data_IF_720035994395
#
_entry.id   IF_720035994395
#
_cell.length_a   1.000
_cell.length_b   1.000
_cell.length_c   1.000
_cell.angle_alpha   90.00
_cell.angle_beta   90.00
_cell.angle_gamma   90.00
#
_symmetry.space_group_name_H-M   'P 1'
#
loop_
_entity.id
_entity.type
_entity.pdbx_description
1 polymer ?
#
# COMPACT_ATOMS: atom_id res chain seq x y z
N UNK A 1 9.94 -7.90 4.47
CA UNK A 1 8.94 -7.03 4.84
C UNK A 1 8.00 -6.70 3.82
N UNK A 2 7.05 -6.43 4.31
CA UNK A 2 5.82 -5.86 3.15
C UNK A 2 6.04 -4.29 2.74
N UNK A 3 6.02 -4.01 1.73
CA UNK A 3 6.43 -3.14 0.91
C UNK A 3 4.83 -1.88 0.87
N UNK A 4 5.02 -0.86 1.69
CA UNK A 4 3.77 -0.44 1.61
C UNK A 4 4.42 1.27 0.78
N UNK A 5 3.07 1.27 0.03
CA UNK A 5 3.16 2.57 -0.91
C UNK A 5 2.14 3.21 -0.79
N UNK A 6 2.41 5.36 -0.49
CA UNK A 6 1.80 6.18 -0.02
C UNK A 6 1.80 7.09 -1.44
N UNK A 7 0.58 7.31 -2.34
CA UNK A 7 0.76 8.02 -3.00
C UNK A 7 0.90 9.47 -3.01
N UNK A 8 1.36 10.68 -3.04
CA UNK A 8 1.69 11.55 -2.72
C UNK A 8 1.06 12.50 -2.41
N UNK A 9 0.20 12.75 -3.13
CA UNK A 9 -1.34 13.47 -2.79
C UNK A 9 -2.41 12.81 -1.72
N UNK A 10 -2.09 12.07 -1.27
CA UNK A 10 -3.16 11.43 -0.24
C UNK A 10 -2.13 10.58 1.41
N UNK A 11 -3.18 10.33 2.21
CA UNK A 11 -2.22 9.79 3.48
C UNK A 11 -2.96 8.18 3.27
N UNK A 12 -3.01 7.69 2.52
CA UNK A 12 -3.52 6.33 2.43
C UNK A 12 -2.27 5.15 1.66
N UNK A 13 -2.16 4.48 2.59
CA UNK A 13 -1.09 3.59 2.27
C UNK A 13 -1.58 2.21 1.85
N UNK A 14 -0.87 1.82 0.63
CA UNK A 14 -1.10 0.38 -0.23
C UNK A 14 0.00 -0.81 -0.10
N UNK A 15 -0.35 -1.61 -0.19
CA UNK A 15 0.45 -2.69 -0.04
C UNK A 15 -0.16 -4.03 -0.97
N UNK A 16 -1.19 -4.15 -1.76
CA UNK A 16 -1.36 -5.21 -2.33
C UNK A 16 -1.48 -4.59 -4.31
N UNK A 17 -0.83 -5.73 -4.55
CA UNK A 17 -0.73 -4.50 -5.67
C UNK A 17 -1.61 -4.99 -6.66
N UNK A 18 -2.34 -5.90 -6.61
CA UNK A 18 -3.51 -5.81 -7.70
C UNK A 18 -5.11 -4.76 -7.01
N UNK A 19 -4.53 -3.58 -6.23
CA UNK A 19 -5.29 -2.92 -5.75
C UNK A 19 -5.41 -1.62 -6.94
N UNK A 20 -6.56 -1.57 -6.81
CA UNK A 20 -7.16 -0.49 -7.90
C UNK A 20 -6.84 0.71 -7.88
N UNK A 21 -6.17 1.34 -6.89
CA UNK A 21 -5.02 2.61 -6.83
C UNK A 21 -4.21 2.37 -6.18
N UNK A 22 -3.47 0.76 -6.96
CA UNK A 22 -1.88 1.00 -6.47
C UNK A 22 -0.79 1.71 -7.26
N UNK A 23 -0.51 2.57 -6.51
CA UNK A 23 0.54 3.62 -6.80
C UNK A 23 1.82 3.34 -8.00
N UNK A 24 2.01 3.85 -8.89
CA UNK A 24 2.67 3.61 -9.70
C UNK A 24 4.41 4.78 -10.22
N UNK A 25 3.42 5.37 -9.41
CA UNK A 25 4.40 6.93 -9.91
C UNK A 25 3.59 7.38 -9.14
N UNK A 26 4.88 8.92 -8.43
CA UNK A 26 4.63 9.53 -7.44
C UNK A 26 4.60 8.79 -5.77
N UNK A 27 4.96 8.08 -5.54
CA UNK A 27 4.87 7.35 -4.00
C UNK A 27 6.07 7.70 -3.68
N UNK A 28 5.49 7.46 -2.32
CA UNK A 28 6.39 7.31 -1.38
C UNK A 28 6.39 5.42 -0.60
N UNK A 29 7.96 5.12 -0.49
CA UNK A 29 8.26 3.32 -0.50
C UNK A 29 8.23 3.38 1.58
N UNK A 30 7.58 2.90 2.39
CA UNK A 30 8.39 2.69 3.46
C UNK A 30 7.93 0.75 3.81
N UNK A 31 8.88 0.25 4.37
CA UNK A 31 9.08 -1.26 3.87
C UNK A 31 8.97 -1.18 5.71
N UNK A 32 8.21 -2.27 5.87
CA UNK A 32 7.12 -2.67 7.03
C UNK A 32 5.91 -1.51 7.18
N UNK A 33 5.21 -1.98 8.11
CA UNK A 33 3.82 -1.17 8.57
C UNK A 33 3.91 -0.07 9.22
N UNK A 34 3.69 1.10 8.44
CA UNK A 34 3.51 2.38 8.26
C UNK A 34 3.50 2.79 10.25
N UNK A 35 3.58 4.07 10.77
CA UNK A 35 3.32 4.78 11.78
C UNK A 35 2.09 5.48 12.09
N UNK A 36 2.09 6.36 10.91
CA UNK A 36 1.10 7.29 10.10
C UNK A 36 0.02 7.00 9.01
N UNK A 37 -0.78 7.56 9.17
CA UNK A 37 -1.48 7.91 7.69
C UNK A 37 -2.45 6.60 7.98
N UNK A 38 -3.78 6.44 6.68
CA UNK A 38 -4.67 5.89 6.75
C UNK A 38 -4.15 4.01 5.82
N UNK A 39 -4.84 3.04 6.64
CA UNK A 39 -4.56 2.23 5.69
C UNK A 39 -6.24 1.83 4.49
N UNK A 40 -5.41 1.32 3.04
CA UNK A 40 -6.37 1.57 2.18
C UNK A 40 -7.11 0.56 2.47
N UNK A 41 -8.98 0.32 2.34
CA UNK A 41 -9.80 -1.13 2.87
C UNK A 41 -9.57 -1.74 1.38
N UNK A 42 -9.37 -1.29 0.05
CA UNK A 42 -9.02 -2.59 -0.46
C UNK A 42 -8.26 -3.30 -0.54
N UNK A 43 -7.42 -2.54 -0.28
CA UNK A 43 -5.91 -3.26 0.16
C UNK A 43 -6.33 -4.50 1.49
N UNK A 44 -6.87 -4.16 2.45
CA UNK A 44 -7.35 -4.93 3.46
C UNK A 44 -7.84 -6.14 2.77
N UNK A 45 -9.15 -6.01 2.15
CA UNK A 45 -10.06 -6.78 1.63
C UNK A 45 -9.35 -7.96 1.01
N UNK A 46 -8.17 -6.97 -0.27
CA UNK A 46 -7.62 -8.26 -1.00
C UNK A 46 -5.78 -8.52 -0.74
N UNK A 47 -5.45 -8.44 0.68
CA UNK A 47 -4.50 -8.64 0.88
C UNK A 47 -4.60 -10.53 1.10
N UNK A 48 -3.51 -11.14 0.17
CA UNK A 48 -3.62 -12.59 0.10
C UNK A 48 -2.04 -12.73 0.07
N UNK A 49 -1.58 -13.51 0.10
CA UNK A 49 -0.12 -13.86 0.41
C UNK A 49 0.76 -13.58 -1.26
N UNK A 50 -0.48 -13.74 -2.33
CA UNK A 50 0.02 -13.82 -3.44
C UNK A 50 -0.06 -12.12 -4.09
N UNK A 51 -0.67 -11.49 -3.34
CA UNK A 51 -1.14 -9.91 -3.84
C UNK A 51 -0.64 -9.48 -3.15
N UNK A 52 0.09 -9.39 -2.04
CA UNK A 52 1.08 -8.68 -1.03
C UNK A 52 2.67 -8.66 -1.74
N UNK A 53 2.75 -7.10 -1.80
CA UNK A 53 4.12 -6.75 -2.06
C UNK A 53 5.18 -6.79 -1.13
N UNK A 54 6.33 -7.84 -1.07
CA UNK A 54 7.55 -7.88 0.01
C UNK A 54 8.71 -7.51 -0.50
#
# INVERSE_FOLDING_TARGET
MIEYRLKKDTHVWHWVHTCSTWPTFDYEVNRGEPTWGEKCEECKQKQTPEDIVE
#
